data_IF_087610593077
#
_entry.id   IF_087610593077
#
_cell.length_a   1.000
_cell.length_b   1.000
_cell.length_c   1.000
_cell.angle_alpha   90.00
_cell.angle_beta   90.00
_cell.angle_gamma   90.00
#
_symmetry.space_group_name_H-M   'P 1'
#
loop_
_entity.id
_entity.type
_entity.pdbx_description
1 polymer ?
#
# COMPACT_ATOMS: atom_id res chain seq x y z
N UNK A 1 -6.76 -3.85 15.78
CA UNK A 1 -6.74 -4.83 15.66
C UNK A 1 -5.91 -5.23 14.61
N UNK A 2 -5.43 -7.13 14.41
CA UNK A 2 -5.06 -7.09 13.64
C UNK A 2 -6.12 -7.57 12.37
N UNK A 3 -5.90 -7.80 10.99
CA UNK A 3 -6.92 -8.12 10.43
C UNK A 3 -6.61 -9.56 9.97
N UNK A 4 -7.26 -10.49 9.31
CA UNK A 4 -6.68 -12.12 9.14
C UNK A 4 -6.72 -11.74 7.83
N UNK A 5 -6.03 -13.35 6.95
CA UNK A 5 -5.90 -13.65 5.92
C UNK A 5 -6.00 -14.79 5.93
N UNK A 6 -6.63 -16.09 5.14
CA UNK A 6 -6.32 -17.08 4.81
C UNK A 6 -4.92 -17.43 4.37
N UNK A 7 -3.87 -18.57 4.97
CA UNK A 7 -2.64 -19.14 4.19
C UNK A 7 -2.76 -19.96 2.91
N UNK A 8 -4.60 -19.98 2.22
CA UNK A 8 -4.55 -20.37 1.23
C UNK A 8 -5.38 -19.57 -0.03
N UNK A 9 -5.47 -18.29 0.45
CA UNK A 9 -5.83 -17.31 -0.18
C UNK A 9 -4.61 -16.44 -0.84
N UNK A 10 -4.56 -15.96 -2.25
CA UNK A 10 -3.77 -15.23 -2.53
C UNK A 10 -3.98 -13.71 -2.11
N UNK A 11 -2.54 -12.99 -2.15
CA UNK A 11 -2.64 -11.54 -1.81
C UNK A 11 -3.21 -10.76 -2.89
N UNK A 12 -4.48 -10.09 -2.93
CA UNK A 12 -4.79 -9.12 -3.76
C UNK A 12 -4.85 -8.14 -3.09
N UNK A 13 -4.01 -6.96 -4.01
CA UNK A 13 -4.07 -5.59 -3.66
C UNK A 13 -4.58 -4.97 -4.42
N UNK A 14 -5.70 -3.93 -3.81
CA UNK A 14 -5.80 -3.10 -5.19
C UNK A 14 -5.61 -1.52 -4.32
N UNK A 15 -5.26 -0.72 -4.97
CA UNK A 15 -5.18 0.90 -5.04
C UNK A 15 -6.23 1.20 -6.15
N UNK A 16 -7.36 2.47 -5.59
CA UNK A 16 -7.91 3.26 -5.98
C UNK A 16 -7.11 4.78 -5.86
N UNK A 17 -7.54 5.29 -7.27
CA UNK A 17 -7.07 6.70 -6.92
C UNK A 17 -8.37 7.46 -7.59
N UNK A 18 -8.51 9.00 -7.17
CA UNK A 18 -9.14 9.66 -8.06
C UNK A 18 -8.11 11.15 -8.14
N UNK A 19 -8.45 11.95 -9.00
CA UNK A 19 -7.59 12.63 -10.22
C UNK A 19 -6.61 12.51 -10.94
N UNK A 20 -6.29 13.36 -11.66
CA UNK A 20 -5.19 13.07 -12.77
C UNK A 20 -3.74 13.11 -12.50
N UNK A 21 -2.89 12.85 -11.09
CA UNK A 21 -2.01 12.72 -10.98
C UNK A 21 -1.11 11.45 -11.08
N UNK A 22 -0.08 11.13 -11.62
CA UNK A 22 0.60 10.43 -11.40
C UNK A 22 1.23 10.19 -10.14
N UNK A 23 0.80 8.40 -9.96
CA UNK A 23 1.19 8.00 -8.14
C UNK A 23 1.71 6.74 -8.44
N UNK A 24 2.95 6.60 -7.51
CA UNK A 24 3.03 5.58 -7.30
C UNK A 24 3.23 4.91 -5.62
N UNK A 25 2.58 3.76 -5.75
CA UNK A 25 2.71 3.20 -4.29
C UNK A 25 3.56 2.25 -4.12
N UNK A 26 4.04 1.88 -2.98
CA UNK A 26 5.16 0.73 -2.59
C UNK A 26 3.98 0.21 -1.57
N UNK A 27 4.34 -0.93 -1.91
CA UNK A 27 3.77 -1.67 0.04
C UNK A 27 5.16 -2.82 0.09
N UNK A 28 4.74 -2.59 0.81
CA UNK A 28 6.37 -3.84 1.90
C UNK A 28 5.40 -4.84 3.22
N UNK A 29 6.07 -5.59 2.79
CA UNK A 29 5.16 -6.33 3.92
C UNK A 29 6.24 -7.39 5.40
N UNK A 30 6.09 -6.98 6.13
CA UNK A 30 7.73 -7.59 7.36
C UNK A 30 6.78 -8.64 8.04
N UNK A 31 7.41 -9.94 8.34
CA UNK A 31 7.45 -10.92 9.27
C UNK A 31 7.96 -10.76 10.33
N UNK A 32 7.21 -10.84 11.38
CA UNK A 32 7.28 -10.81 12.85
C UNK A 32 7.43 -9.29 13.04
N UNK A 33 6.51 -8.23 13.56
CA UNK A 33 7.43 -6.92 13.78
C UNK A 33 8.24 -6.39 15.19
N UNK A 34 8.23 -7.66 15.70
CA UNK A 34 8.91 -7.44 16.92
C UNK A 34 10.52 -7.05 16.46
N UNK A 35 11.17 -8.13 15.75
CA UNK A 35 12.52 -8.23 15.08
C UNK A 35 12.48 -7.96 12.90
N UNK A 36 12.02 -6.80 13.27
CA UNK A 36 11.75 -6.08 11.86
C UNK A 36 13.39 -6.39 10.68
N UNK A 37 14.44 -6.69 11.22
CA UNK A 37 15.42 -6.58 10.46
C UNK A 37 15.96 -8.14 10.07
N UNK A 38 15.26 -8.84 10.20
CA UNK A 38 15.47 -10.42 10.26
C UNK A 38 14.50 -11.29 9.19
N UNK A 39 13.02 -10.55 8.96
CA UNK A 39 12.61 -11.57 7.60
C UNK A 39 11.67 -10.87 6.73
N UNK A 40 12.38 -10.59 5.50
CA UNK A 40 12.45 -10.73 3.94
C UNK A 40 11.42 -9.42 3.83
N UNK A 41 11.88 -8.10 3.39
CA UNK A 41 11.05 -7.42 2.65
C UNK A 41 10.98 -8.17 1.97
N UNK A 42 9.16 -8.35 1.27
CA UNK A 42 8.91 -8.45 0.21
C UNK A 42 8.16 -7.41 -0.38
N UNK A 43 8.73 -6.53 -1.30
CA UNK A 43 7.54 -5.42 -2.11
C UNK A 43 6.92 -6.40 -2.81
N UNK A 44 5.50 -6.10 -2.47
CA UNK A 44 5.04 -6.68 -2.92
C UNK A 44 3.94 -5.68 -4.41
N UNK A 45 4.44 -4.58 -4.53
CA UNK A 45 3.24 -3.94 -5.21
C UNK A 45 4.05 -2.48 -5.42
N UNK A 46 4.07 -2.53 -6.52
CA UNK A 46 4.27 -0.80 -7.49
C UNK A 46 3.19 -1.20 -8.13
N UNK A 47 1.94 0.08 -7.68
CA UNK A 47 1.13 0.55 -8.54
C UNK A 47 1.74 1.70 -9.34
N UNK A 48 2.02 1.90 -10.43
CA UNK A 48 1.94 3.15 -10.99
C UNK A 48 0.49 3.92 -11.65
N UNK A 49 0.01 4.53 -10.93
CA UNK A 49 -1.54 4.52 -11.01
C UNK A 49 -1.34 5.78 -11.92
N UNK A 50 -1.47 5.45 -12.79
CA UNK A 50 -1.88 6.20 -14.67
C UNK A 50 -3.80 5.93 -14.66
N UNK A 51 -4.17 4.83 -14.49
CA UNK A 51 -5.49 4.55 -14.79
C UNK A 51 -6.20 5.22 -12.80
N UNK A 52 -7.78 4.72 -12.81
CA UNK A 52 -8.67 4.77 -11.36
C UNK A 52 -8.21 3.36 -10.59
N UNK A 53 -7.92 2.46 -10.94
CA UNK A 53 -8.14 1.48 -10.33
C UNK A 53 -6.44 0.81 -10.59
N UNK A 54 -5.75 0.32 -9.82
CA UNK A 54 -5.06 -1.04 -10.00
C UNK A 54 -4.91 -2.37 -9.29
N UNK A 55 -5.55 -3.70 -9.57
CA UNK A 55 -4.90 -5.00 -8.92
C UNK A 55 -4.15 -5.80 -9.37
N UNK A 56 -3.35 -6.23 -8.38
CA UNK A 56 -2.54 -7.05 -8.19
C UNK A 56 -2.38 -8.30 -7.64
N UNK A 57 -2.22 -9.35 -7.87
CA UNK A 57 -2.43 -10.57 -6.95
C UNK A 57 -1.10 -11.36 -7.11
N UNK A 58 -0.62 -11.69 -6.00
CA UNK A 58 0.08 -12.46 -5.25
C UNK A 58 0.31 -13.79 -5.00
N UNK A 59 1.41 -14.14 -4.91
CA UNK A 59 1.23 -15.56 -3.64
C UNK A 59 1.08 -15.12 -2.46
N UNK A 60 0.39 -16.50 -2.03
CA UNK A 60 -0.44 -16.27 -0.39
C UNK A 60 1.15 -15.93 0.31
N UNK A 61 1.22 -15.91 1.86
CA UNK A 61 1.89 -15.81 2.97
C UNK A 61 1.82 -16.91 3.33
N UNK A 62 2.80 -17.31 4.30
CA UNK A 62 3.02 -18.36 5.29
C UNK A 62 1.91 -18.01 6.43
N UNK A 63 1.53 -18.67 7.18
CA UNK A 63 0.96 -18.32 8.64
C UNK A 63 2.16 -17.69 9.49
N UNK A 64 1.40 -16.32 10.00
CA UNK A 64 2.19 -15.75 10.76
C UNK A 64 1.78 -14.20 10.82
N UNK A 65 2.23 -13.54 11.92
CA UNK A 65 2.13 -12.22 12.09
C UNK A 65 2.95 -11.39 11.22
N UNK A 66 2.58 -10.25 10.25
CA UNK A 66 2.81 -9.21 9.59
C UNK A 66 2.65 -8.03 9.81
N UNK A 67 3.73 -6.79 9.71
CA UNK A 67 3.20 -5.76 9.38
C UNK A 67 3.28 -5.37 7.86
N UNK A 68 2.37 -4.44 7.64
CA UNK A 68 2.35 -4.06 6.21
C UNK A 68 2.80 -2.52 6.28
N UNK A 69 3.52 -1.82 5.47
CA UNK A 69 3.81 -0.42 5.25
C UNK A 69 3.68 -0.33 4.03
N UNK A 70 2.65 0.79 4.04
CA UNK A 70 2.25 1.54 2.10
C UNK A 70 3.12 2.80 2.74
N UNK A 71 3.72 2.97 1.09
CA UNK A 71 4.49 4.69 0.98
C UNK A 71 3.98 4.45 -0.32
N UNK A 72 3.37 6.18 -0.64
CA UNK A 72 3.27 6.40 -1.56
C UNK A 72 3.81 8.04 -1.93
N UNK A 73 3.92 8.43 -3.51
CA UNK A 73 4.49 9.04 -3.84
C UNK A 73 4.35 9.80 -5.54
N UNK A 74 3.72 10.94 -5.33
CA UNK A 74 3.28 11.57 -6.35
C UNK A 74 4.54 11.99 -7.20
N UNK A 75 4.58 11.66 -8.43
CA UNK A 75 5.82 11.59 -9.27
C UNK A 75 5.59 12.58 -10.17
N UNK A 76 4.37 13.45 -9.98
CA UNK A 76 4.65 15.06 -10.71
C UNK A 76 4.07 15.86 -10.60
N UNK A 77 4.50 17.41 -10.80
CA UNK A 77 3.99 18.81 -10.60
C UNK A 77 2.52 18.69 -10.60
N UNK A 78 1.44 18.46 -9.59
CA UNK A 78 0.10 18.58 -9.68
C UNK A 78 -0.09 19.69 -8.68
N UNK A 79 -1.56 20.47 -8.93
CA UNK A 79 -2.18 21.13 -8.19
C UNK A 79 -3.97 20.45 -8.06
N UNK A 80 -4.24 19.98 -7.04
CA UNK A 80 -5.27 19.49 -6.70
C UNK A 80 -5.51 18.99 -5.74
N UNK A 81 -7.07 18.71 -5.40
CA UNK A 81 -7.32 17.20 -4.76
C UNK A 81 -7.51 16.10 -5.25
N UNK A 82 -6.44 15.00 -4.01
CA UNK A 82 -6.48 13.68 -4.94
C UNK A 82 -6.86 12.43 -3.61
N UNK A 83 -7.61 11.95 -4.20
CA UNK A 83 -7.74 10.61 -3.23
C UNK A 83 -7.42 9.39 -3.05
N UNK A 84 -7.02 8.51 -2.65
CA UNK A 84 -6.80 7.20 -2.90
C UNK A 84 -7.21 6.42 -1.67
N UNK A 85 -7.09 4.84 -2.10
CA UNK A 85 -7.30 4.17 -0.76
C UNK A 85 -6.16 2.66 -1.60
N UNK A 86 -5.37 2.31 -0.72
CA UNK A 86 -5.03 0.75 -0.64
C UNK A 86 -5.91 -0.62 0.03
N UNK A 87 -6.29 -1.34 -0.69
CA UNK A 87 -6.74 -2.47 0.78
C UNK A 87 -6.02 -3.52 -0.03
N UNK A 88 -5.98 -4.41 0.79
CA UNK A 88 -5.13 -5.99 0.81
C UNK A 88 -6.76 -7.49 1.02
N UNK A 89 -7.33 -7.97 0.42
CA UNK A 89 -8.10 -8.75 0.17
C UNK A 89 -9.03 -8.32 0.63
N UNK A 90 -9.58 -6.90 0.24
CA UNK A 90 -10.57 -5.79 0.51
C UNK A 90 -10.64 -5.21 1.53
N UNK A 91 -9.79 -5.39 2.65
CA UNK A 91 -9.20 -4.43 3.91
C UNK A 91 -8.41 -3.56 3.44
N UNK A 92 -9.14 -2.40 3.91
CA UNK A 92 -8.20 -0.81 3.68
C UNK A 92 -7.63 -0.72 4.56
N UNK A 93 -6.35 -0.42 4.25
CA UNK A 93 -5.55 -0.48 5.20
C UNK A 93 -4.52 1.05 5.20
N UNK A 94 -5.13 1.51 4.01
CA UNK A 94 -4.33 2.97 4.12
C UNK A 94 -5.42 4.05 3.34
N UNK A 95 -5.43 4.97 3.13
CA UNK A 95 -6.71 5.56 2.76
C UNK A 95 -6.07 7.44 2.90
N UNK A 96 -6.56 8.15 1.58
CA UNK A 96 -6.11 9.52 2.29
C UNK A 96 -6.84 10.86 1.02
N UNK A 97 -7.15 11.47 1.56
CA UNK A 97 -7.77 12.79 0.89
C UNK A 97 -7.20 14.32 1.30
N UNK A 98 -7.09 14.46 0.32
CA UNK A 98 -6.33 15.84 0.69
C UNK A 98 -5.78 16.59 -0.50
N UNK A 99 -5.32 18.09 -0.44
CA UNK A 99 -4.94 19.12 -1.30
C UNK A 99 -3.42 18.08 -1.48
N UNK A 100 -3.20 18.36 -2.49
CA UNK A 100 -1.77 18.57 -3.24
C UNK A 100 -0.94 19.45 -3.64
N UNK A 101 0.02 20.27 -3.74
CA UNK A 101 0.63 21.09 -4.29
C UNK A 101 1.85 20.87 -4.51
N UNK A 102 2.28 20.71 -5.37
CA UNK A 102 3.87 20.15 -5.30
C UNK A 102 4.49 20.91 -6.96
N UNK A 103 5.02 22.01 -6.69
CA UNK A 103 5.84 22.76 -7.63
C UNK A 103 7.38 22.34 -8.54
N UNK A 104 7.23 20.90 -7.95
CA UNK A 104 8.23 20.48 -8.58
C UNK A 104 8.63 18.93 -8.88
N UNK A 105 6.90 18.43 -8.89
CA UNK A 105 6.91 17.33 -9.18
C UNK A 105 7.25 16.17 -8.52
N UNK A 106 7.51 15.93 -7.01
CA UNK A 106 7.51 15.30 -6.21
C UNK A 106 7.17 15.61 -5.09
N UNK A 107 6.35 14.40 -4.60
CA UNK A 107 5.94 14.37 -3.04
C UNK A 107 5.79 13.24 -2.55
N UNK A 108 6.66 13.09 -1.83
CA UNK A 108 6.51 11.77 -0.97
C UNK A 108 6.56 11.76 0.24
N UNK A 109 4.81 11.40 0.44
CA UNK A 109 4.14 11.30 1.74
C UNK A 109 4.18 10.14 2.48
N UNK A 110 5.12 9.35 3.13
CA UNK A 110 5.32 8.11 3.55
C UNK A 110 3.64 8.24 4.59
N UNK A 111 2.78 7.72 3.78
CA UNK A 111 1.98 7.28 4.77
C UNK A 111 2.24 6.30 5.62
N UNK A 112 2.75 6.40 6.43
CA UNK A 112 3.36 4.59 7.45
C UNK A 112 2.19 4.06 8.08
N UNK A 113 1.55 3.80 7.08
CA UNK A 113 0.03 3.05 7.63
C UNK A 113 1.25 2.19 8.18
N UNK A 114 0.97 1.26 9.64
CA UNK A 114 1.44 0.57 10.48
C UNK A 114 0.43 -0.50 10.89
N UNK A 115 -0.14 -1.58 10.06
CA UNK A 115 -1.75 -2.28 10.31
C UNK A 115 -0.75 -3.58 10.59
N UNK A 116 -0.90 -4.29 11.55
CA UNK A 116 -0.65 -5.73 12.10
C UNK A 116 -1.55 -6.63 11.03
N UNK A 117 -1.59 -7.64 10.50
CA UNK A 117 -1.94 -8.79 9.29
C UNK A 117 -1.51 -10.21 10.15
N UNK A 118 -2.81 -11.29 10.60
CA UNK A 118 -2.25 -12.12 10.78
C UNK A 118 -2.84 -12.91 9.65
N UNK A 119 -1.77 -13.78 9.65
CA UNK A 119 -2.40 -15.03 8.28
C UNK A 119 -2.25 -16.39 9.17
N UNK A 120 -3.64 -16.91 9.04
CA UNK A 120 -4.10 -18.16 9.81
C UNK A 120 -4.28 -19.16 8.61
#
# INVERSE_FOLDING_TARGET
MAFTISQAAPLKFKLTKQGGAKMTMRIAVFKDPLTPQQQRVRLLFMGNARSKTEVQTLEALEAGVYQVVAVNIIEEAVSGTYDYAASLNGHVFAERSGDVNTTSGLDVEPVIHRENLAVI
#
